data_IF_818945835347
#
_entry.id   IF_818945835347
#
_cell.length_a   1.000
_cell.length_b   1.000
_cell.length_c   1.000
_cell.angle_alpha   90.00
_cell.angle_beta   90.00
_cell.angle_gamma   90.00
#
_symmetry.space_group_name_H-M   'P 1'
#
loop_
_entity.id
_entity.type
_entity.pdbx_description
1 polymer ?
#
# COMPACT_ATOMS: atom_id res chain seq x y z
N UNK A 1 -52.47 39.37 -22.56
CA UNK A 1 -51.30 38.69 -23.16
C UNK A 1 -49.99 38.30 -21.86
N UNK A 2 -50.37 37.15 -21.87
CA UNK A 2 -48.82 36.63 -20.28
C UNK A 2 -47.88 35.77 -21.34
N UNK A 3 -46.61 36.45 -21.40
CA UNK A 3 -45.76 35.12 -21.85
C UNK A 3 -45.43 34.62 -20.59
N UNK A 4 -45.79 32.81 -20.77
CA UNK A 4 -44.97 32.06 -19.72
C UNK A 4 -43.78 31.49 -20.26
N UNK A 5 -42.98 32.06 -19.37
CA UNK A 5 -41.41 31.40 -19.72
C UNK A 5 -41.35 30.20 -19.03
N UNK A 6 -40.65 29.14 -19.79
CA UNK A 6 -40.39 27.93 -19.65
C UNK A 6 -39.06 27.69 -19.15
N UNK A 7 -38.93 27.57 -17.73
CA UNK A 7 -37.36 27.17 -17.49
C UNK A 7 -36.79 25.93 -17.40
N UNK A 8 -36.46 25.67 -18.76
CA UNK A 8 -35.51 24.55 -18.61
C UNK A 8 -34.43 24.24 -17.25
N UNK A 9 -34.51 23.43 -16.36
CA UNK A 9 -34.07 23.27 -15.82
C UNK A 9 -33.08 21.52 -16.80
N UNK A 10 -31.68 22.12 -16.89
CA UNK A 10 -31.22 20.87 -17.80
C UNK A 10 -30.43 20.66 -16.20
N UNK A 11 -30.74 19.13 -15.82
CA UNK A 11 -30.05 18.41 -14.95
C UNK A 11 -28.91 18.08 -15.44
N UNK A 12 -27.76 18.39 -15.45
CA UNK A 12 -26.32 17.81 -15.28
C UNK A 12 -26.13 16.51 -14.25
N UNK A 13 -26.99 15.33 -14.90
CA UNK A 13 -26.68 14.07 -14.17
C UNK A 13 -24.93 13.98 -14.50
N UNK A 14 -24.11 14.49 -13.89
CA UNK A 14 -22.66 14.28 -13.69
C UNK A 14 -22.49 12.39 -13.52
N UNK A 15 -22.06 11.84 -14.54
CA UNK A 15 -21.82 10.69 -14.52
C UNK A 15 -20.21 10.69 -14.02
N UNK A 16 -20.20 9.97 -12.79
CA UNK A 16 -19.27 9.96 -11.65
C UNK A 16 -18.68 8.20 -12.32
N UNK A 17 -18.29 8.23 -14.21
CA UNK A 17 -17.30 7.18 -14.26
C UNK A 17 -16.23 7.03 -13.94
N UNK A 18 -16.04 5.66 -12.70
CA UNK A 18 -14.90 5.17 -11.51
C UNK A 18 -13.68 5.83 -12.64
N UNK A 19 -12.75 6.31 -11.69
CA UNK A 19 -11.66 6.65 -11.88
C UNK A 19 -10.28 5.84 -11.58
N UNK A 20 -10.59 5.03 -12.95
CA UNK A 20 -9.42 4.31 -13.44
C UNK A 20 -8.58 4.57 -14.43
N UNK A 21 -8.99 6.30 -14.82
CA UNK A 21 -7.96 6.99 -15.88
C UNK A 21 -7.43 7.87 -15.21
N UNK A 22 -7.79 8.23 -14.21
CA UNK A 22 -7.29 9.88 -13.45
C UNK A 22 -5.91 9.85 -13.48
N UNK A 23 -4.96 8.91 -12.92
CA UNK A 23 -3.88 8.45 -12.53
C UNK A 23 -2.82 8.04 -13.43
N UNK A 24 -2.25 8.12 -14.72
CA UNK A 24 -1.42 7.68 -15.32
C UNK A 24 0.07 6.87 -14.28
N UNK A 25 0.08 5.15 -14.46
CA UNK A 25 1.23 5.11 -13.77
C UNK A 25 1.62 4.85 -12.43
N UNK A 26 -0.51 5.04 -11.93
CA UNK A 26 -0.32 4.46 -10.48
C UNK A 26 -0.22 2.99 -10.30
N UNK A 27 0.06 2.50 -9.22
CA UNK A 27 -0.17 0.99 -9.06
C UNK A 27 -1.50 0.89 -7.69
N UNK A 28 -1.68 2.28 -6.93
CA UNK A 28 -3.02 2.90 -6.32
C UNK A 28 -2.84 4.27 -5.79
N UNK A 29 -3.64 4.30 -5.71
CA UNK A 29 -4.10 5.61 -4.19
C UNK A 29 -4.73 5.26 -3.43
N UNK A 30 -3.88 5.86 -1.99
CA UNK A 30 -4.52 5.73 -1.12
C UNK A 30 -4.99 6.91 -0.10
N UNK A 31 -6.35 7.00 -0.10
CA UNK A 31 -6.61 8.52 0.42
C UNK A 31 -5.81 9.28 0.11
N UNK A 32 -5.59 9.63 -1.02
CA UNK A 32 -5.34 10.68 -2.39
C UNK A 32 -4.11 10.63 -2.34
N UNK A 33 -3.10 9.83 -2.03
CA UNK A 33 -1.44 9.74 -1.86
C UNK A 33 -1.50 8.47 -2.78
N UNK A 34 -0.66 8.89 -4.09
CA UNK A 34 -0.64 7.96 -5.31
C UNK A 34 0.85 6.96 -4.77
N UNK A 35 0.48 5.89 -5.39
CA UNK A 35 1.78 4.62 -5.19
C UNK A 35 2.37 4.24 -6.30
N UNK A 36 3.30 4.98 -7.33
CA UNK A 36 3.31 4.52 -8.27
C UNK A 36 3.80 3.08 -8.80
N UNK A 37 3.36 3.02 -10.13
CA UNK A 37 3.80 1.38 -10.34
C UNK A 37 5.52 1.54 -10.22
N UNK A 38 6.19 2.43 -10.80
CA UNK A 38 7.94 2.32 -10.89
C UNK A 38 8.07 2.27 -9.69
N UNK A 39 7.00 2.86 -8.15
CA UNK A 39 7.70 2.59 -6.92
C UNK A 39 7.49 1.24 -6.61
N UNK A 40 6.47 0.83 -6.80
CA UNK A 40 6.11 -0.38 -6.55
C UNK A 40 7.29 -1.86 -7.29
N UNK A 41 7.95 -1.40 -8.51
CA UNK A 41 8.63 -1.85 -9.45
C UNK A 41 10.23 -1.95 -8.93
N UNK A 42 10.31 -0.74 -8.26
CA UNK A 42 11.92 -0.70 -7.56
C UNK A 42 11.99 -1.30 -6.63
N UNK A 43 10.90 -1.12 -5.02
CA UNK A 43 10.61 -1.71 -4.65
C UNK A 43 11.15 -3.24 -4.43
N UNK A 44 10.62 -4.01 -5.18
CA UNK A 44 10.78 -5.20 -5.61
C UNK A 44 11.57 -5.76 -6.07
N UNK A 45 11.99 -4.52 -6.66
CA UNK A 45 13.80 -5.56 -7.30
C UNK A 45 14.55 -5.80 -6.25
N UNK A 46 14.80 -4.48 -4.91
CA UNK A 46 15.34 -4.04 -4.23
C UNK A 46 15.01 -5.33 -2.89
N UNK A 47 14.08 -5.36 -2.83
CA UNK A 47 13.71 -6.42 -2.05
C UNK A 47 13.85 -8.13 -2.28
N UNK A 48 13.71 -8.24 -3.45
CA UNK A 48 14.33 -9.69 -3.68
C UNK A 48 15.62 -9.68 -3.98
N UNK A 49 16.66 -8.77 -3.90
CA UNK A 49 17.95 -9.17 -3.21
C UNK A 49 18.18 -9.36 -1.71
N UNK A 50 17.57 -9.33 -0.89
CA UNK A 50 16.57 -9.78 0.17
C UNK A 50 16.32 -11.45 0.66
N UNK A 51 15.14 -11.09 -0.18
CA UNK A 51 14.40 -12.12 0.60
C UNK A 51 12.84 -12.17 -0.94
N UNK A 52 12.41 -13.53 -1.18
CA UNK A 52 11.75 -13.58 -2.26
C UNK A 52 10.08 -13.10 -2.44
N UNK A 53 9.66 -11.63 -2.94
CA UNK A 53 8.68 -10.98 -2.76
C UNK A 53 7.93 -10.39 -4.38
N UNK A 54 6.71 -10.45 -4.14
CA UNK A 54 6.16 -10.49 -5.58
C UNK A 54 5.36 -8.64 -5.40
N UNK A 55 4.82 -8.50 -7.05
CA UNK A 55 4.39 -6.51 -6.63
C UNK A 55 3.34 -6.38 -5.94
N UNK A 56 2.02 -7.53 -5.99
CA UNK A 56 1.27 -7.53 -5.05
C UNK A 56 1.42 -7.57 -3.37
N UNK A 57 2.21 -8.39 -3.28
CA UNK A 57 2.89 -8.07 -1.85
C UNK A 57 3.69 -6.77 -1.63
N UNK A 58 4.57 -5.99 -2.35
CA UNK A 58 5.18 -5.36 -1.95
C UNK A 58 4.06 -3.90 -2.20
N UNK A 59 3.55 -3.88 -2.84
CA UNK A 59 2.13 -3.14 -3.12
C UNK A 59 0.90 -3.14 -1.84
N UNK A 60 0.98 -4.33 -1.50
CA UNK A 60 -0.07 -4.76 -0.13
C UNK A 60 0.77 -3.88 1.27
N UNK A 61 2.21 -4.47 1.03
CA UNK A 61 2.92 -2.97 1.95
C UNK A 61 3.06 -2.42 2.14
N UNK A 62 3.46 -1.32 1.10
CA UNK A 62 3.30 0.02 0.69
C UNK A 62 1.85 0.86 0.70
N UNK A 63 0.88 -0.11 0.93
CA UNK A 63 -0.46 0.41 1.10
C UNK A 63 -0.94 0.48 2.85
N UNK A 64 -0.48 -0.54 3.73
CA UNK A 64 -0.72 -0.76 5.07
C UNK A 64 0.69 -0.40 5.80
N UNK A 65 1.54 -0.12 5.51
CA UNK A 65 2.85 0.09 6.28
C UNK A 65 2.83 1.78 7.38
N UNK A 66 2.38 2.58 6.10
CA UNK A 66 1.88 4.21 6.88
C UNK A 66 0.51 3.85 8.56
N UNK A 67 -0.37 2.84 8.30
CA UNK A 67 -1.01 2.63 9.89
C UNK A 67 -0.31 1.74 10.80
N UNK A 68 0.47 0.95 10.61
CA UNK A 68 1.18 0.79 11.36
C UNK A 68 2.62 1.05 11.85
N UNK A 69 3.34 1.97 11.07
CA UNK A 69 3.90 2.91 11.54
C UNK A 69 3.78 4.18 12.37
N UNK A 70 2.10 4.71 12.05
CA UNK A 70 1.63 5.45 12.89
C UNK A 70 1.00 4.86 13.98
N UNK A 71 0.44 3.69 14.47
CA UNK A 71 0.82 2.82 15.94
C UNK A 71 1.57 2.36 16.54
N UNK A 72 2.67 1.86 15.80
CA UNK A 72 3.89 1.59 16.27
C UNK A 72 4.64 3.07 17.40
N UNK A 73 4.66 4.12 16.35
CA UNK A 73 4.67 5.58 17.65
C UNK A 73 3.83 5.86 18.16
N UNK A 74 2.60 5.67 18.32
CA UNK A 74 1.63 5.73 19.10
C UNK A 74 1.89 4.84 20.65
N UNK A 75 2.68 3.67 19.96
CA UNK A 75 3.41 2.97 21.30
C UNK A 75 4.70 3.05 21.81
N UNK A 76 5.60 4.05 21.14
CA UNK A 76 6.69 4.42 21.47
C UNK A 76 8.24 3.41 21.11
N UNK A 77 7.11 2.51 19.54
CA UNK A 77 8.26 1.63 19.18
C UNK A 77 8.65 1.82 18.01
N UNK A 78 8.37 3.04 17.43
CA UNK A 78 7.89 3.77 15.94
C UNK A 78 9.67 3.21 15.40
N UNK A 79 9.62 3.01 14.48
CA UNK A 79 10.89 3.10 13.08
C UNK A 79 10.79 3.62 11.97
N UNK A 80 12.33 4.09 11.86
CA UNK A 80 12.65 5.38 11.28
C UNK A 80 13.08 4.74 10.18
N UNK A 81 13.28 4.97 8.51
CA UNK A 81 14.47 4.93 7.70
C UNK A 81 15.76 4.87 8.11
N UNK A 82 16.49 5.32 8.76
CA UNK A 82 17.57 5.70 9.16
C UNK A 82 17.91 4.51 9.75
N UNK A 83 17.14 4.09 11.07
CA UNK A 83 17.47 2.52 11.67
C UNK A 83 16.96 1.22 10.28
N UNK A 84 15.85 1.52 9.93
CA UNK A 84 15.65 0.56 9.05
C UNK A 84 16.69 0.51 7.76
N UNK A 85 17.89 1.53 7.59
CA UNK A 85 19.01 1.31 6.68
C UNK A 85 20.21 0.67 7.50
N UNK A 86 20.34 1.33 9.02
CA UNK A 86 21.29 -0.07 9.39
C UNK A 86 20.83 -1.08 9.53
N UNK A 87 19.69 -1.41 10.10
CA UNK A 87 19.39 -2.76 9.60
C UNK A 87 19.51 -3.59 8.79
N UNK A 88 19.53 -3.08 7.42
CA UNK A 88 20.10 -3.49 5.99
C UNK A 88 21.50 -3.71 5.86
N UNK A 89 22.11 -2.45 6.45
CA UNK A 89 23.40 -2.73 6.37
C UNK A 89 24.05 -4.02 7.43
N UNK A 90 23.73 -4.25 8.54
CA UNK A 90 23.45 -5.58 9.43
C UNK A 90 23.15 -6.78 8.38
N UNK A 91 21.71 -6.93 7.40
CA UNK A 91 21.63 -7.98 7.17
C UNK A 91 22.74 -8.44 5.98
N UNK A 92 23.40 -7.25 5.23
CA UNK A 92 24.17 -7.60 3.98
C UNK A 92 25.25 -7.71 4.62
N UNK A 93 25.65 -7.29 5.77
CA UNK A 93 27.41 -7.78 6.37
C UNK A 93 26.85 -9.07 6.39
N UNK A 94 26.09 -9.86 7.68
CA UNK A 94 25.91 -11.16 7.54
C UNK A 94 25.37 -12.03 6.36
N UNK A 95 24.75 -11.84 5.46
CA UNK A 95 24.45 -12.47 3.89
C UNK A 95 26.05 -11.78 3.41
N UNK A 96 26.97 -11.81 3.34
CA UNK A 96 27.94 -10.99 2.21
C UNK A 96 27.31 -10.92 0.79
N UNK A 97 26.14 -9.52 0.88
CA UNK A 97 25.40 -9.20 0.25
C UNK A 97 26.62 -8.20 -0.16
N UNK A 98 26.69 -7.42 -1.54
CA UNK A 98 27.16 -6.28 -2.06
C UNK A 98 25.51 -5.51 -2.43
N UNK A 99 25.31 -4.81 -1.54
CA UNK A 99 24.39 -3.43 -1.43
C UNK A 99 25.05 -2.42 -1.43
N UNK A 100 24.51 -1.12 -2.59
CA UNK A 100 24.23 0.25 -2.42
C UNK A 100 23.35 0.47 -1.29
N UNK A 101 24.00 1.13 0.05
CA UNK A 101 22.91 1.09 0.66
C UNK A 101 22.42 2.52 0.17
N UNK A 102 23.11 3.86 0.05
CA UNK A 102 22.81 5.03 -0.76
C UNK A 102 21.61 5.37 -1.90
N UNK A 103 21.81 3.91 -2.71
CA UNK A 103 20.67 3.72 -3.87
C UNK A 103 19.57 3.03 -3.04
N UNK A 104 19.41 2.81 -2.10
CA UNK A 104 18.09 2.10 -2.05
C UNK A 104 16.88 2.82 -1.96
N UNK A 105 16.05 2.93 -2.08
CA UNK A 105 14.77 3.70 -2.43
C UNK A 105 13.89 4.00 -1.34
N UNK A 106 13.65 5.08 -0.79
CA UNK A 106 12.39 4.98 0.67
C UNK A 106 11.24 4.12 0.64
N UNK A 107 10.77 3.54 -0.22
CA UNK A 107 9.80 3.45 -0.15
C UNK A 107 10.23 1.28 0.33
N UNK A 108 11.89 0.66 -0.09
CA UNK A 108 11.84 -0.42 0.82
C UNK A 108 12.62 0.05 2.26
N UNK A 109 12.92 1.12 2.29
CA UNK A 109 13.05 1.16 3.62
C UNK A 109 12.16 1.73 4.57
N UNK A 110 10.35 2.06 3.71
CA UNK A 110 8.93 2.23 4.64
C UNK A 110 8.59 0.84 4.96
N UNK A 111 8.84 -0.13 3.90
CA UNK A 111 8.55 -1.60 4.41
C UNK A 111 9.37 -2.51 5.34
N UNK A 112 10.74 -2.18 4.97
CA UNK A 112 11.81 -2.99 6.38
C UNK A 112 11.72 -2.04 7.62
N UNK A 113 11.07 -0.72 7.45
CA UNK A 113 10.51 -0.22 8.95
C UNK A 113 9.27 -0.68 9.48
N UNK A 114 8.40 -0.79 8.20
CA UNK A 114 7.23 -1.61 9.09
C UNK A 114 7.53 -2.74 9.27
N UNK A 115 8.49 -3.65 8.41
CA UNK A 115 8.63 -5.04 9.49
C UNK A 115 9.18 -5.35 10.63
N UNK A 116 10.32 -4.47 10.77
CA UNK A 116 10.90 -4.39 11.95
C UNK A 116 9.84 -3.69 13.39
N UNK A 117 8.93 -3.21 13.12
CA UNK A 117 7.85 -2.83 13.63
C UNK A 117 7.18 -3.56 14.52
N UNK A 118 6.21 -4.08 13.24
CA UNK A 118 5.44 -5.38 13.28
C UNK A 118 6.00 -6.52 14.00
N UNK A 119 7.14 -6.86 14.29
CA UNK A 119 8.14 -7.72 14.55
C UNK A 119 8.02 -7.28 15.95
N UNK A 120 8.38 -6.03 16.71
CA UNK A 120 8.46 -5.53 18.05
C UNK A 120 6.98 -5.53 18.59
N UNK A 121 6.21 -5.48 17.76
CA UNK A 121 4.60 -5.59 18.18
C UNK A 121 4.60 -6.89 18.69
N UNK A 122 4.44 -7.87 17.86
CA UNK A 122 4.43 -8.99 18.21
C UNK A 122 4.75 -9.59 19.53
N UNK A 123 6.54 -8.81 19.97
CA UNK A 123 7.21 -9.22 21.08
C UNK A 123 6.29 -8.47 22.60
N UNK A 124 5.78 -7.65 21.96
CA UNK A 124 5.64 -6.29 23.43
C UNK A 124 4.23 -6.12 23.82
N UNK A 125 3.52 -6.61 23.09
CA UNK A 125 1.88 -6.84 22.83
C UNK A 125 0.75 -7.33 22.71
N UNK A 126 -0.20 -7.27 23.53
CA UNK A 126 -1.09 -8.07 23.57
C UNK A 126 -2.42 -7.88 22.20
N UNK A 127 -2.15 -8.87 21.49
CA UNK A 127 -2.41 -9.07 20.08
C UNK A 127 -4.08 -8.74 19.55
N UNK A 128 -4.79 -9.26 20.92
CA UNK A 128 -6.00 -9.22 20.22
C UNK A 128 -7.00 -7.50 20.08
N UNK A 129 -6.47 -6.65 21.37
CA UNK A 129 -6.29 -5.32 20.91
C UNK A 129 -6.27 -4.31 19.72
N UNK A 130 -4.39 -4.80 20.12
CA UNK A 130 -3.89 -4.24 18.34
C UNK A 130 -4.40 -4.66 17.24
N UNK A 131 -4.56 -6.10 16.96
CA UNK A 131 -5.23 -6.54 15.51
C UNK A 131 -6.71 -5.76 15.46
N UNK A 132 -7.31 -5.37 16.13
CA UNK A 132 -8.49 -4.92 16.02
C UNK A 132 -8.56 -3.08 15.38
N UNK A 133 -7.67 -2.17 16.23
CA UNK A 133 -7.64 -1.40 15.88
C UNK A 133 -7.08 -1.18 14.60
N UNK A 134 -5.76 -1.71 14.20
CA UNK A 134 -5.30 -2.00 12.94
C UNK A 134 -6.16 -2.61 11.92
N UNK A 135 -6.62 -3.37 12.53
CA UNK A 135 -7.32 -3.75 10.79
C UNK A 135 -8.73 -2.94 10.79
N UNK A 136 -9.41 -2.17 11.61
CA UNK A 136 -10.32 -0.83 11.68
C UNK A 136 -9.62 0.29 11.15
N UNK A 137 -8.29 0.97 10.97
CA UNK A 137 -7.76 1.57 10.55
C UNK A 137 -7.65 1.81 9.19
N UNK A 138 -7.08 0.42 8.91
CA UNK A 138 -7.06 -0.30 7.13
C UNK A 138 -8.02 -0.45 6.40
N UNK A 139 -9.11 -0.62 7.04
CA UNK A 139 -10.52 -1.01 6.76
C UNK A 139 -11.30 0.33 6.55
N UNK A 140 -10.68 1.39 7.42
CA UNK A 140 -11.24 2.89 6.94
C UNK A 140 -10.55 3.75 5.60
N UNK A 141 -9.38 2.77 4.87
CA UNK A 141 -8.81 3.52 4.04
C UNK A 141 -9.15 3.55 2.84
N UNK A 142 -9.12 5.03 2.01
CA UNK A 142 -9.73 4.87 0.61
C UNK A 142 -8.84 4.20 -0.36
N UNK A 143 -8.95 3.25 -0.55
CA UNK A 143 -8.21 2.58 -1.67
C UNK A 143 -8.77 2.29 -3.43
N UNK A 144 -7.90 2.95 -4.02
CA UNK A 144 -7.87 2.28 -5.22
C UNK A 144 -6.86 1.84 -6.23
N UNK A 145 -6.91 0.68 -6.29
CA UNK A 145 -6.01 -0.34 -6.93
C UNK A 145 -6.17 -0.53 -8.60
N UNK A 146 -4.51 -0.22 -8.99
CA UNK A 146 -4.78 -0.50 -10.76
C UNK A 146 -5.30 -1.20 -10.89
N UNK A 147 -6.30 -1.85 -11.35
CA UNK A 147 -6.98 -3.55 -11.84
C UNK A 147 -5.78 -4.29 -12.17
N UNK A 148 -4.25 -3.67 -12.95
CA UNK A 148 -3.02 -4.60 -12.99
C UNK A 148 -2.75 -5.52 -12.15
N UNK A 149 -3.00 -4.74 -11.06
CA UNK A 149 -2.25 -5.32 -9.81
C UNK A 149 -3.48 -6.28 -8.94
N UNK A 150 -4.81 -6.08 -8.88
CA UNK A 150 -5.76 -6.65 -8.52
C UNK A 150 -7.06 -5.42 -7.73
N UNK A 151 -7.41 -6.27 -6.30
CA UNK A 151 -8.05 -5.03 -5.89
C UNK A 151 -7.75 -5.59 -4.38
N UNK A 152 -7.91 -4.60 -3.47
CA UNK A 152 -7.31 -4.21 -1.85
C UNK A 152 -8.74 -4.67 -1.48
N UNK A 153 -8.46 -5.80 -0.74
CA UNK A 153 -9.49 -6.58 0.19
C UNK A 153 -9.37 -7.36 1.39
N UNK A 154 -9.70 -7.20 2.34
CA UNK A 154 -8.74 -7.59 3.72
C UNK A 154 -8.05 -7.37 3.83
N UNK A 155 -7.18 -6.27 3.89
CA UNK A 155 -5.78 -5.96 4.15
C UNK A 155 -4.94 -5.98 3.16
N UNK A 156 -5.52 -7.31 2.05
CA UNK A 156 -4.06 -7.76 0.83
C UNK A 156 -4.90 -7.19 -0.20
N UNK A 157 -3.80 -6.71 -0.81
CA UNK A 157 -3.69 -6.87 -3.03
C UNK A 157 -3.72 -7.98 -3.52
N UNK A 158 -5.05 -8.49 -3.49
CA UNK A 158 -5.34 -9.88 -4.74
C UNK A 158 -5.57 -10.15 -6.19
N UNK A 159 -5.27 -10.92 -6.59
CA UNK A 159 -5.55 -11.18 -8.17
C UNK A 159 -6.95 -11.07 -8.53
N UNK A 160 -7.52 -10.15 -9.10
CA UNK A 160 -9.06 -10.33 -9.56
C UNK A 160 -9.35 -11.75 -10.73
N UNK A 161 -10.06 -12.09 -10.40
CA UNK A 161 -10.17 -13.20 -11.48
C UNK A 161 -11.54 -13.00 -12.13
N UNK A 162 -11.25 -12.29 -13.78
CA UNK A 162 -12.02 -11.74 -14.60
C UNK A 162 -13.37 -13.01 -14.42
N UNK A 163 -14.72 -12.33 -14.51
CA UNK A 163 -16.20 -13.20 -13.95
C UNK A 163 -16.23 -14.70 -15.45
N UNK A 164 -15.70 -13.99 -16.70
CA UNK A 164 -15.34 -15.07 -17.54
C UNK A 164 -14.00 -16.17 -17.65
N UNK A 165 -13.70 -15.83 -16.92
CA UNK A 165 -12.79 -17.25 -16.12
C UNK A 165 -13.17 -18.05 -15.53
N UNK A 166 -14.18 -18.72 -15.99
CA UNK A 166 -14.78 -20.12 -15.59
C UNK A 166 -13.70 -21.47 -15.23
N UNK A 167 -13.74 -21.45 -13.20
CA UNK A 167 -12.49 -22.73 -13.61
C UNK A 167 -13.65 -23.86 -13.82
N UNK A 168 -12.42 -24.52 -14.41
CA UNK A 168 -12.92 -26.05 -15.06
C UNK A 168 -12.86 -26.87 -14.07
N UNK A 169 -14.05 -27.74 -13.67
CA UNK A 169 -13.95 -28.86 -12.28
C UNK A 169 -13.20 -29.53 -12.39
#
# INVERSE_FOLDING_TARGET
>A
MRKSAIVAIVLAAALTLGGCASHPGAAAVVDGRTISTSTVDRATRELNELFTVDPRGVLTMLIVAPVYLDEASGLGIGKSREEARDYLADVAQVNDLDLDLDTVSDATLDILAFDMAVQEMRLLIDTEDLGERLRTRIDALDVEVNPRFGSFEGSVVSATTPEWIVQAP
#
